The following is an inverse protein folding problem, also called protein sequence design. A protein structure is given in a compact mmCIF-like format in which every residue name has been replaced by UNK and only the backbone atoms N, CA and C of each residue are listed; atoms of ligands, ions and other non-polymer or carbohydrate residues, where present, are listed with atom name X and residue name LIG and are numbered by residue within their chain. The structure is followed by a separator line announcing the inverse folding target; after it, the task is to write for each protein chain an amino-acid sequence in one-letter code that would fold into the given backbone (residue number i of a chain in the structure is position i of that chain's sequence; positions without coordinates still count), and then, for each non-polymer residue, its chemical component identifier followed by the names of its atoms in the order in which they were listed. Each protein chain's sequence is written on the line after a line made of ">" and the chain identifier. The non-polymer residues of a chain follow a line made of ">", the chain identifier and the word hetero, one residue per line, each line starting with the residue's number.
data_IF_551464679609
#
_entry.id   IF_551464679609
#
_cell.length_a   1.000
_cell.length_b   1.000
_cell.length_c   1.000
_cell.angle_alpha   90.00
_cell.angle_beta   90.00
_cell.angle_gamma   90.00
#
_symmetry.space_group_name_H-M   'P 1'
#
loop_
_entity.id
_entity.type
_entity.pdbx_description
1 polymer ?
#
# COMPACT_ATOMS: atom_id res chain seq x y z
N UNK A 1 -25.61 -9.92 1.24
CA UNK A 1 -25.44 -9.86 2.20
C UNK A 1 -24.27 -10.24 3.21
N UNK A 2 -23.39 -9.31 4.30
CA UNK A 2 -22.50 -9.53 4.90
C UNK A 2 -22.54 -10.60 5.53
N UNK A 3 -21.35 -12.09 5.54
CA UNK A 3 -21.50 -12.62 6.08
C UNK A 3 -21.21 -12.46 7.72
N UNK A 4 -21.67 -11.75 8.88
CA UNK A 4 -21.02 -11.13 10.01
C UNK A 4 -21.84 -11.74 11.19
N UNK A 5 -20.80 -12.01 12.41
CA UNK A 5 -21.58 -12.69 13.69
C UNK A 5 -21.34 -11.51 14.52
N UNK A 6 -22.40 -11.21 14.68
CA UNK A 6 -22.77 -10.08 15.64
C UNK A 6 -23.08 -10.61 17.12
N UNK A 7 -22.58 -10.08 18.14
CA UNK A 7 -22.37 -9.88 19.42
C UNK A 7 -23.48 -9.02 20.51
N UNK A 8 -25.19 -9.17 20.35
CA UNK A 8 -25.49 -8.17 20.36
C UNK A 8 -25.87 -7.55 22.03
N UNK A 9 -25.49 -8.70 23.18
CA UNK A 9 -25.65 -8.50 24.56
C UNK A 9 -24.16 -8.59 25.63
N UNK A 10 -23.88 -7.89 26.37
CA UNK A 10 -22.65 -8.20 27.04
C UNK A 10 -23.05 -9.40 28.43
N UNK A 11 -24.77 -9.67 28.77
CA UNK A 11 -24.99 -10.57 29.60
C UNK A 11 -24.90 -11.81 28.70
N UNK A 12 -24.46 -12.57 27.71
CA UNK A 12 -24.24 -13.94 27.36
C UNK A 12 -23.57 -14.72 28.32
N UNK A 13 -24.72 -16.34 28.52
CA UNK A 13 -23.85 -17.52 29.24
C UNK A 13 -22.59 -17.44 28.52
N UNK A 14 -21.80 -17.76 29.01
CA UNK A 14 -19.86 -18.31 29.03
C UNK A 14 -20.17 -19.58 27.77
N UNK A 15 -20.80 -20.52 27.87
CA UNK A 15 -20.98 -21.89 26.92
C UNK A 15 -21.84 -21.04 25.66
N UNK A 16 -22.39 -20.12 25.31
CA UNK A 16 -23.20 -19.67 23.95
C UNK A 16 -21.72 -18.65 23.54
N UNK A 17 -21.17 -18.00 24.67
CA UNK A 17 -19.97 -17.10 24.08
C UNK A 17 -18.91 -18.00 23.21
N UNK A 18 -18.44 -19.42 23.89
CA UNK A 18 -17.57 -20.24 23.37
C UNK A 18 -18.02 -20.86 22.04
N UNK A 19 -19.30 -20.84 21.68
CA UNK A 19 -20.19 -21.33 20.50
C UNK A 19 -19.38 -20.54 19.53
N UNK A 20 -20.19 -19.00 19.80
CA UNK A 20 -19.80 -18.02 19.02
C UNK A 20 -18.16 -18.21 18.69
N UNK A 21 -17.44 -17.97 19.43
CA UNK A 21 -15.94 -18.09 18.92
C UNK A 21 -15.71 -19.03 17.98
N UNK A 22 -16.00 -20.66 18.25
CA UNK A 22 -15.90 -21.57 17.41
C UNK A 22 -16.66 -21.65 16.60
N UNK A 23 -17.75 -20.94 16.06
CA UNK A 23 -18.11 -20.63 14.65
C UNK A 23 -17.17 -19.16 14.28
N UNK A 24 -16.20 -18.57 14.67
CA UNK A 24 -16.22 -17.37 14.20
C UNK A 24 -14.62 -18.07 13.72
N UNK A 25 -14.10 -19.24 14.52
CA UNK A 25 -12.87 -19.88 13.66
C UNK A 25 -13.03 -20.99 13.20
N UNK A 26 -14.12 -21.64 12.85
CA UNK A 26 -14.77 -22.42 12.05
C UNK A 26 -14.52 -21.43 10.45
N UNK A 27 -15.60 -20.23 10.45
CA UNK A 27 -15.95 -19.63 9.16
C UNK A 27 -14.71 -18.52 8.60
N UNK A 28 -13.85 -18.30 9.57
CA UNK A 28 -13.20 -17.22 9.29
C UNK A 28 -13.81 -15.72 9.13
N UNK A 29 -14.85 -15.74 9.79
CA UNK A 29 -15.83 -14.41 10.40
C UNK A 29 -15.21 -13.78 11.03
N UNK A 30 -15.57 -12.14 11.17
CA UNK A 30 -15.08 -11.44 12.26
C UNK A 30 -16.10 -11.16 13.25
N UNK A 31 -15.82 -11.21 14.47
CA UNK A 31 -16.87 -10.90 15.54
C UNK A 31 -17.36 -9.17 15.85
N UNK A 32 -18.52 -9.17 15.57
CA UNK A 32 -18.81 -7.34 15.62
C UNK A 32 -19.55 -7.64 17.03
N UNK A 33 -19.28 -6.67 17.66
CA UNK A 33 -19.83 -5.84 19.00
C UNK A 33 -20.43 -4.56 19.12
N UNK A 34 -21.63 -4.34 19.42
CA UNK A 34 -21.62 -3.02 19.68
C UNK A 34 -21.09 -2.21 20.81
N UNK A 35 -20.62 -0.63 19.85
CA UNK A 35 -19.82 0.18 21.16
C UNK A 35 -20.06 0.18 22.42
N UNK A 36 -21.62 -0.02 22.71
CA UNK A 36 -21.63 0.30 24.14
C UNK A 36 -21.54 -0.72 24.92
N UNK A 37 -21.09 -2.39 24.11
CA UNK A 37 -20.54 -3.42 24.79
C UNK A 37 -19.04 -3.44 24.92
N UNK A 38 -18.34 -3.03 23.62
CA UNK A 38 -16.84 -3.38 23.43
C UNK A 38 -16.24 -2.13 24.52
N UNK A 39 -16.86 -1.27 25.43
CA UNK A 39 -15.86 -0.47 25.98
C UNK A 39 -16.66 -1.05 27.57
N UNK A 40 -17.58 -1.94 27.81
CA UNK A 40 -17.42 -2.59 29.28
C UNK A 40 -16.48 -3.57 29.68
N UNK A 41 -16.20 -3.70 30.79
CA UNK A 41 -15.19 -4.50 31.55
C UNK A 41 -15.70 -5.11 32.63
N UNK A 42 -16.37 -6.12 31.92
CA UNK A 42 -17.00 -7.60 32.30
C UNK A 42 -16.12 -8.33 31.45
N UNK A 43 -16.79 -9.46 32.85
CA UNK A 43 -15.62 -10.86 32.26
C UNK A 43 -15.76 -11.29 30.58
N UNK A 44 -16.70 -11.12 30.03
CA UNK A 44 -17.59 -11.33 28.50
C UNK A 44 -16.20 -10.60 27.79
N UNK A 45 -16.09 -9.64 28.46
CA UNK A 45 -15.19 -8.55 27.24
C UNK A 45 -13.68 -8.91 27.27
N UNK A 46 -13.27 -9.37 28.45
CA UNK A 46 -11.90 -9.56 29.01
C UNK A 46 -11.74 -10.75 28.44
N UNK A 47 -12.39 -11.73 28.37
CA UNK A 47 -12.46 -13.34 27.54
C UNK A 47 -12.24 -12.37 26.12
N UNK A 48 -13.13 -12.10 25.35
CA UNK A 48 -12.99 -11.84 23.84
C UNK A 48 -11.84 -11.08 23.64
N UNK A 49 -11.48 -9.94 24.42
CA UNK A 49 -9.64 -9.22 24.08
C UNK A 49 -8.89 -9.85 24.39
N UNK A 50 -9.27 -10.79 25.26
CA UNK A 50 -7.80 -11.98 25.28
C UNK A 50 -8.12 -12.38 24.42
N UNK A 51 -9.01 -13.42 23.33
CA UNK A 51 -8.76 -14.37 22.24
C UNK A 51 -8.36 -13.57 21.12
N UNK A 52 -8.67 -12.05 21.06
CA UNK A 52 -8.01 -11.28 20.23
C UNK A 52 -6.87 -11.08 20.49
N UNK A 53 -6.14 -10.80 21.64
CA UNK A 53 -4.74 -10.57 21.25
C UNK A 53 -4.23 -11.66 21.22
N UNK A 54 -4.53 -12.80 21.25
CA UNK A 54 -3.78 -13.97 20.51
C UNK A 54 -4.41 -14.05 19.56
N UNK A 55 -4.93 -13.41 18.62
CA UNK A 55 -5.18 -13.33 17.13
C UNK A 55 -6.22 -15.18 16.99
N UNK A 56 -6.80 -15.41 17.73
CA UNK A 56 -7.82 -16.47 17.43
C UNK A 56 -8.65 -15.96 16.93
N UNK A 57 -9.11 -14.97 17.00
CA UNK A 57 -10.19 -14.21 16.69
C UNK A 57 -10.26 -12.45 16.22
N UNK A 58 -10.72 -11.70 15.45
CA UNK A 58 -11.13 -10.44 15.77
C UNK A 58 -12.18 -9.86 15.94
N UNK A 59 -12.02 -8.29 16.40
CA UNK A 59 -12.81 -8.01 17.00
C UNK A 59 -13.31 -7.04 16.44
N UNK A 60 -14.57 -6.28 15.97
CA UNK A 60 -14.48 -5.11 15.65
C UNK A 60 -16.01 -4.41 16.20
N UNK A 61 -15.77 -2.83 16.63
CA UNK A 61 -17.23 -2.27 16.66
C UNK A 61 -18.30 -2.28 15.60
N UNK A 62 -19.38 -2.27 15.94
CA UNK A 62 -20.71 -2.35 15.03
C UNK A 62 -20.40 -0.72 14.81
N UNK A 63 -20.56 -0.40 13.47
CA UNK A 63 -20.93 0.81 12.69
C UNK A 63 -19.21 1.41 12.82
N UNK A 64 -18.00 0.56 12.97
CA UNK A 64 -16.66 1.09 12.82
C UNK A 64 -16.20 0.58 11.56
N UNK A 65 -16.14 0.79 10.13
CA UNK A 65 -14.96 0.60 9.46
C UNK A 65 -13.68 0.11 10.00
N UNK A 66 -13.25 -1.51 9.88
CA UNK A 66 -12.24 -1.96 10.59
C UNK A 66 -10.69 -0.83 10.10
N UNK A 67 -10.01 -0.37 11.18
CA UNK A 67 -9.42 0.46 10.81
C UNK A 67 -8.47 -0.17 9.94
N UNK A 68 -7.96 0.63 8.86
CA UNK A 68 -7.27 -0.68 7.82
C UNK A 68 -5.90 -1.35 8.37
N UNK A 69 -5.77 -2.77 8.07
CA UNK A 69 -4.93 -3.50 8.78
C UNK A 69 -3.28 -2.79 8.91
N UNK A 70 -2.64 -2.21 10.02
CA UNK A 70 -1.85 -1.47 9.33
C UNK A 70 -0.27 -2.39 8.79
N UNK A 71 -0.35 -2.26 7.38
CA UNK A 71 0.27 -3.22 6.67
C UNK A 71 1.81 -3.06 6.47
N UNK A 72 2.60 -3.29 7.42
CA UNK A 72 3.84 -2.89 8.10
C UNK A 72 4.84 -3.65 6.49
N UNK A 73 5.25 -2.71 5.75
CA UNK A 73 6.04 -2.86 5.00
C UNK A 73 7.79 -3.53 5.53
N UNK A 74 7.77 -4.71 5.81
CA UNK A 74 9.19 -5.07 6.21
C UNK A 74 10.15 -4.71 5.52
N UNK A 75 10.06 -4.96 4.60
CA UNK A 75 11.35 -4.46 2.84
C UNK A 75 12.12 -2.93 2.87
N UNK A 76 13.41 -3.02 3.54
CA UNK A 76 13.57 -1.89 3.28
C UNK A 76 13.59 -1.28 1.97
N UNK A 77 13.84 -2.30 0.53
CA UNK A 77 13.75 -2.15 -1.14
C UNK A 77 12.32 -1.71 -1.29
N UNK A 78 11.29 -2.15 -0.54
CA UNK A 78 10.08 -1.36 -0.81
C UNK A 78 9.37 -0.62 -0.25
N UNK A 79 10.01 0.12 0.74
CA UNK A 79 9.97 1.19 1.75
C UNK A 79 10.42 2.34 0.91
N UNK A 80 11.64 2.30 0.18
CA UNK A 80 11.95 2.71 -0.85
C UNK A 80 11.34 2.99 -1.83
N UNK A 81 10.97 2.29 -2.64
CA UNK A 81 10.14 2.34 -4.05
C UNK A 81 9.15 3.07 -3.71
N UNK A 82 8.17 2.87 -2.36
CA UNK A 82 6.95 3.43 -2.17
C UNK A 82 7.09 5.22 -1.82
N UNK A 83 8.32 5.11 -1.06
CA UNK A 83 8.84 6.75 -0.49
C UNK A 83 9.12 7.06 -1.96
N UNK A 84 9.69 6.94 -2.68
CA UNK A 84 9.59 7.73 -4.19
C UNK A 84 8.49 8.04 -5.18
N UNK A 85 7.70 6.73 -4.90
CA UNK A 85 6.11 7.27 -5.72
C UNK A 85 5.19 8.36 -4.22
N UNK A 86 5.69 8.15 -3.00
CA UNK A 86 4.75 9.11 -2.33
C UNK A 86 5.59 10.80 -2.48
N UNK A 87 6.92 10.67 -2.80
CA UNK A 87 7.35 11.85 -3.26
C UNK A 87 7.12 12.62 -4.66
N UNK A 88 6.76 11.36 -5.61
CA UNK A 88 5.81 11.97 -6.85
C UNK A 88 4.93 12.70 -6.61
N UNK A 89 3.87 12.47 -5.67
CA UNK A 89 2.50 13.03 -4.98
C UNK A 89 2.54 13.86 -4.51
N UNK A 90 3.85 15.06 -4.07
CA UNK A 90 4.51 16.08 -3.52
C UNK A 90 3.62 15.75 -1.89
N UNK A 91 3.85 14.09 -1.64
CA UNK A 91 3.60 14.34 -0.06
C UNK A 91 5.27 14.56 0.91
N UNK A 92 4.83 15.09 1.78
CA UNK A 92 6.11 15.36 2.99
C UNK A 92 6.68 14.30 3.49
N UNK A 93 8.37 14.37 4.05
CA UNK A 93 8.54 13.38 4.38
C UNK A 93 8.17 13.01 6.00
N UNK A 94 7.60 14.04 6.69
CA UNK A 94 7.22 13.92 7.77
C UNK A 94 5.74 12.70 7.51
N UNK A 95 5.00 13.09 6.61
CA UNK A 95 3.82 12.04 6.55
C UNK A 95 4.20 10.38 5.91
N UNK A 96 5.45 10.66 5.23
CA UNK A 96 6.32 9.59 4.74
C UNK A 96 6.84 9.04 5.89
N UNK A 97 7.11 9.22 6.79
CA UNK A 97 7.93 8.93 8.30
C UNK A 97 6.26 8.43 8.77
N UNK A 98 5.40 9.07 9.06
CA UNK A 98 4.52 8.66 10.24
C UNK A 98 3.34 7.11 9.36
N UNK A 99 2.83 7.29 7.67
CA UNK A 99 2.95 6.10 7.30
C UNK A 99 3.75 4.84 7.58
N UNK A 100 5.00 4.92 7.38
CA UNK A 100 5.67 3.91 7.66
C UNK A 100 6.02 3.28 9.50
N UNK A 101 5.47 4.66 9.99
CA UNK A 101 5.74 4.51 11.63
C UNK A 101 7.47 4.41 12.02
N UNK A 102 8.18 5.35 11.23
CA UNK A 102 9.27 5.68 11.70
C UNK A 102 10.09 7.02 11.71
N UNK A 103 11.11 7.04 12.53
CA UNK A 103 12.06 8.25 12.88
C UNK A 103 11.91 8.73 11.31
N UNK A 104 11.82 10.63 11.17
CA UNK A 104 12.19 11.39 10.04
C UNK A 104 13.29 11.01 9.43
N UNK A 105 14.46 10.68 9.99
CA UNK A 105 15.66 10.57 9.85
C UNK A 105 15.42 9.07 9.11
N UNK A 106 15.08 8.09 9.30
CA UNK A 106 14.68 7.03 9.04
C UNK A 106 14.32 6.89 7.33
N UNK A 107 12.92 7.57 7.32
CA UNK A 107 12.22 7.82 6.01
C UNK A 107 13.27 8.92 5.31
N UNK A 108 14.39 9.73 5.31
CA UNK A 108 15.05 10.49 4.87
C UNK A 108 15.71 9.69 4.21
N UNK A 109 16.39 8.60 5.09
CA UNK A 109 17.62 7.67 4.72
C UNK A 109 17.13 6.49 3.59
N UNK A 110 16.44 6.36 3.29
CA UNK A 110 15.03 5.57 2.43
C UNK A 110 15.63 6.42 0.74
N UNK A 111 15.53 7.76 0.65
CA UNK A 111 16.15 8.33 -0.58
C UNK A 111 17.62 8.27 -0.40
N UNK A 112 18.69 7.95 -0.05
CA UNK A 112 19.97 8.24 0.53
C UNK A 112 20.77 7.37 -1.04
N UNK A 113 19.97 6.50 -0.90
CA UNK A 113 20.45 5.15 -2.04
C UNK A 113 19.64 5.40 -3.72
N UNK A 114 19.24 6.35 -3.88
CA UNK A 114 18.40 6.90 -4.91
C UNK A 114 19.40 7.82 -5.61
N UNK A 115 19.59 7.67 -6.94
CA UNK A 115 20.26 9.10 -7.93
C UNK A 115 19.85 10.12 -7.54
N UNK A 116 20.10 11.03 -8.14
CA UNK A 116 19.45 12.50 -8.60
C UNK A 116 18.41 12.10 -9.82
N UNK A 117 17.09 11.97 -9.30
CA UNK A 117 16.45 11.63 -10.71
C UNK A 117 15.98 13.22 -10.72
N UNK A 118 15.70 13.19 -12.21
CA UNK A 118 14.76 14.57 -12.73
C UNK A 118 13.48 14.87 -12.57
N UNK A 119 12.84 16.27 -12.48
CA UNK A 119 11.59 16.96 -12.59
C UNK A 119 11.02 16.20 -13.40
N UNK A 120 11.47 15.60 -14.66
CA UNK A 120 10.44 15.24 -15.66
C UNK A 120 10.34 14.08 -15.24
N UNK A 121 11.33 13.02 -14.61
CA UNK A 121 10.68 11.87 -14.18
C UNK A 121 10.19 11.54 -12.96
N UNK A 122 9.61 12.54 -11.79
CA UNK A 122 8.65 12.66 -11.21
C UNK A 122 7.51 13.18 -11.47
N UNK A 123 7.75 13.84 -12.49
CA UNK A 123 5.99 14.66 -13.09
C UNK A 123 5.58 13.01 -14.28
N UNK A 124 6.65 12.36 -14.78
CA UNK A 124 5.81 11.15 -15.36
C UNK A 124 5.45 10.08 -14.20
N UNK A 125 6.35 9.98 -13.14
CA UNK A 125 5.66 8.96 -12.08
C UNK A 125 4.84 9.53 -12.09
N UNK A 126 4.67 10.67 -11.39
CA UNK A 126 3.25 11.30 -11.03
C UNK A 126 1.77 10.67 -11.86
N UNK A 127 2.34 10.94 -13.00
CA UNK A 127 1.00 11.22 -14.27
C UNK A 127 0.63 9.71 -14.00
N UNK A 128 1.50 8.24 -14.26
CA UNK A 128 1.17 7.20 -14.26
C UNK A 128 0.84 6.67 -13.08
N UNK A 129 1.15 7.15 -12.26
CA UNK A 129 0.32 7.10 -10.88
C UNK A 129 -1.34 6.93 -10.73
N UNK A 130 -1.56 8.09 -10.67
CA UNK A 130 -2.49 8.51 -11.39
C UNK A 130 -3.40 7.57 -12.18
N UNK A 131 -3.27 7.61 -13.15
CA UNK A 131 -3.29 6.65 -14.15
C UNK A 131 -4.07 5.32 -13.94
N UNK A 132 -3.18 4.69 -12.51
CA UNK A 132 -3.48 3.82 -11.94
C UNK A 132 -4.58 4.28 -11.02
N UNK A 133 -4.88 5.15 -10.88
CA UNK A 133 -5.57 5.47 -9.61
C UNK A 133 -5.30 5.54 -7.85
N UNK A 134 -3.81 5.44 -8.22
CA UNK A 134 -3.25 5.98 -6.72
C UNK A 134 -2.90 7.46 -6.74
N UNK A 135 -2.90 7.73 -5.50
CA UNK A 135 -2.97 8.98 -4.19
C UNK A 135 -2.08 8.95 -3.38
N UNK A 136 -2.14 10.03 -2.61
CA UNK A 136 -1.58 10.02 -1.81
C UNK A 136 -1.99 9.41 -0.12
N UNK A 137 -3.21 8.91 -0.41
CA UNK A 137 -4.16 8.48 0.13
C UNK A 137 -4.70 6.92 0.48
N UNK A 138 -3.97 6.14 -1.22
CA UNK A 138 -3.79 5.42 -1.35
C UNK A 138 -3.36 4.44 -0.23
N UNK A 139 -3.27 3.29 0.12
CA UNK A 139 -2.97 2.45 1.65
C UNK A 139 -1.31 2.03 0.74
N UNK A 140 -0.86 1.82 1.70
CA UNK A 140 1.14 1.60 1.36
C UNK A 140 1.33 0.17 0.70
N UNK A 141 0.35 -0.56 0.94
CA UNK A 141 0.34 -2.19 0.12
C UNK A 141 0.00 -2.08 -1.11
N UNK A 142 -0.67 -1.14 -1.85
CA UNK A 142 -1.37 -1.07 -2.73
C UNK A 142 -0.67 -0.51 -3.84
N UNK A 143 0.50 0.17 -3.26
CA UNK A 143 1.10 0.93 -4.64
C UNK A 143 2.00 -0.48 -5.32
N UNK A 144 2.20 0.37 -6.97
CA UNK A 144 2.81 -0.83 -7.31
C UNK A 144 4.06 -1.05 -7.30
N UNK A 145 4.91 -1.77 -7.69
CA UNK A 145 6.35 -1.90 -7.21
C UNK A 145 6.76 -2.08 -9.09
N UNK A 146 8.40 -1.64 -8.65
CA UNK A 146 8.94 -1.50 -9.46
C UNK A 146 9.52 -2.62 -10.25
N UNK A 147 9.74 -2.66 -12.00
CA UNK A 147 9.16 -1.63 -12.87
C UNK A 147 7.71 -1.72 -13.03
N UNK A 148 7.33 -0.25 -13.15
CA UNK A 148 5.70 0.35 -12.95
C UNK A 148 5.63 0.51 -14.82
N UNK A 149 4.70 -0.37 -15.38
CA UNK A 149 4.18 -0.26 -16.78
C UNK A 149 3.01 0.21 -16.86
N UNK A 150 3.28 0.84 -18.38
CA UNK A 150 1.86 1.38 -18.72
C UNK A 150 1.98 1.14 -19.93
N UNK A 151 0.52 1.14 -20.39
CA UNK A 151 0.42 1.14 -22.11
C UNK A 151 0.59 2.20 -22.42
N UNK A 152 1.12 2.35 -23.83
CA UNK A 152 1.50 3.63 -24.91
C UNK A 152 0.48 3.61 -25.26
N UNK A 153 -0.76 3.06 -25.62
CA UNK A 153 -1.99 3.60 -26.32
C UNK A 153 -2.97 3.57 -25.61
N UNK A 154 -3.04 3.55 -23.73
CA UNK A 154 -3.53 3.86 -23.36
C UNK A 154 -2.80 5.58 -22.58
N UNK A 155 -1.98 5.83 -22.63
CA UNK A 155 -1.23 7.01 -22.41
C UNK A 155 -1.67 8.25 -23.63
N UNK A 156 -1.69 7.71 -24.59
CA UNK A 156 -1.66 8.36 -26.43
C UNK A 156 -4.03 8.74 -26.17
N UNK A 157 -4.25 7.75 -25.50
CA UNK A 157 -6.01 7.91 -25.14
C UNK A 157 -5.98 9.39 -24.45
N UNK A 158 -5.23 9.06 -23.48
CA UNK A 158 -5.89 10.23 -22.28
C UNK A 158 -5.18 11.42 -22.13
N UNK A 159 -3.63 11.51 -22.54
CA UNK A 159 -3.15 12.46 -22.70
C UNK A 159 -3.52 13.64 -23.76
N UNK A 160 -3.10 15.14 -23.86
CA UNK A 160 -3.10 15.67 -24.49
C UNK A 160 -1.84 15.59 -26.10
N UNK A 161 -2.07 15.64 -26.98
CA UNK A 161 -0.93 15.32 -27.73
C UNK A 161 0.57 15.77 -27.75
N UNK A 162 0.27 17.02 -27.47
CA UNK A 162 2.04 17.72 -26.98
C UNK A 162 2.42 16.89 -25.79
N UNK A 163 1.57 16.82 -24.61
CA UNK A 163 2.52 16.10 -23.83
C UNK A 163 2.92 14.38 -23.92
N UNK A 164 1.77 14.18 -24.56
CA UNK A 164 2.14 12.43 -25.04
C UNK A 164 3.79 13.05 -26.01
N UNK A 165 3.82 13.47 -26.97
CA UNK A 165 4.88 13.70 -27.20
C UNK A 165 6.23 13.93 -27.08
N UNK A 166 5.97 15.52 -25.81
CA UNK A 166 6.96 15.11 -24.66
C UNK A 166 7.36 14.11 -24.06
N UNK A 167 6.58 13.12 -23.81
CA UNK A 167 6.66 12.60 -22.58
C UNK A 167 7.48 11.04 -23.24
N UNK A 168 7.56 10.98 -24.63
CA UNK A 168 7.96 10.46 -25.62
C UNK A 168 9.31 10.66 -25.73
N UNK A 169 9.73 11.99 -26.12
CA UNK A 169 10.91 12.04 -26.07
C UNK A 169 12.19 11.82 -24.68
N UNK A 170 10.79 12.50 -23.70
CA UNK A 170 11.94 12.23 -22.44
C UNK A 170 12.30 10.64 -22.11
N UNK A 171 11.37 9.64 -22.98
CA UNK A 171 11.39 8.57 -22.39
C UNK A 171 12.96 7.73 -23.68
N UNK A 172 12.94 8.32 -24.32
CA UNK A 172 14.35 7.74 -25.48
C UNK A 172 15.91 8.63 -24.71
N UNK A 173 15.96 9.86 -24.08
CA UNK A 173 16.94 10.00 -23.09
C UNK A 173 17.27 10.08 -21.46
N UNK A 174 15.82 9.25 -21.08
CA UNK A 174 15.86 8.96 -19.96
C UNK A 174 16.39 7.68 -19.29
N UNK A 175 17.42 7.68 -18.59
CA UNK A 175 18.06 5.75 -18.63
C UNK A 175 17.02 5.38 -17.51
N UNK A 176 15.67 5.67 -17.07
CA UNK A 176 15.07 5.38 -16.26
C UNK A 176 13.25 5.23 -16.81
N UNK A 177 13.24 5.80 -17.97
CA UNK A 177 11.77 5.63 -18.80
C UNK A 177 12.57 4.96 -19.70
N UNK A 178 11.89 3.53 -20.06
CA UNK A 178 12.21 2.78 -21.43
C UNK A 178 10.97 1.99 -21.81
N UNK A 179 10.99 2.97 -23.33
CA UNK A 179 10.30 2.20 -24.13
C UNK A 179 10.34 0.47 -24.20
N UNK A 180 9.13 -0.29 -23.69
CA UNK A 180 9.21 -1.76 -24.18
C UNK A 180 8.35 -2.63 -25.41
N UNK A 181 9.00 -2.99 -26.26
CA UNK A 181 7.69 -3.73 -26.95
C UNK A 181 7.94 -5.35 -26.37
N UNK A 182 6.99 -5.63 -26.56
CA UNK A 182 6.61 -7.49 -26.27
C UNK A 182 6.30 -7.91 -27.37
N UNK A 183 7.12 -8.52 -28.32
CA UNK A 183 7.65 -9.22 -29.38
C UNK A 183 6.37 -10.24 -29.59
N UNK A 184 5.66 -10.66 -28.46
CA UNK A 184 4.34 -12.03 -28.57
C UNK A 184 2.96 -11.19 -28.40
N UNK A 185 2.92 -10.21 -28.05
CA UNK A 185 1.67 -9.44 -27.33
C UNK A 185 1.38 -8.35 -28.31
N UNK A 186 2.15 -7.43 -29.43
CA UNK A 186 2.59 -6.88 -30.10
C UNK A 186 2.09 -5.17 -29.13
N UNK A 187 2.33 -5.32 -27.86
CA UNK A 187 1.81 -4.39 -27.33
C UNK A 187 3.53 -3.37 -26.94
N UNK A 188 2.77 -2.21 -27.03
CA UNK A 188 4.24 -1.26 -26.18
C UNK A 188 3.82 -0.63 -25.36
N UNK A 189 4.79 -1.09 -23.83
CA UNK A 189 4.75 -0.57 -23.02
C UNK A 189 5.49 0.91 -22.39
N UNK A 190 5.27 1.87 -21.93
CA UNK A 190 6.50 2.55 -20.91
C UNK A 190 7.11 1.86 -20.06
N UNK A 191 8.12 1.45 -19.41
CA UNK A 191 8.21 1.41 -18.40
C UNK A 191 9.16 2.08 -17.53
N UNK A 192 8.42 2.36 -15.61
CA UNK A 192 9.33 3.07 -15.30
C UNK A 192 9.95 2.51 -14.22
N UNK A 193 11.51 2.82 -14.23
CA UNK A 193 12.28 1.89 -13.23
C UNK A 193 12.70 2.80 -11.89
N UNK A 194 13.26 2.03 -11.12
CA UNK A 194 13.53 2.49 -9.79
C UNK A 194 15.21 3.43 -9.99
N UNK A 195 15.24 4.59 -9.81
CA UNK A 195 16.68 5.43 -9.78
C UNK A 195 17.26 4.84 -8.56
N UNK A 196 17.98 3.58 -8.87
CA UNK A 196 19.06 3.52 -7.92
C UNK A 196 19.93 3.73 -8.05
N UNK A 197 21.44 4.03 -7.21
CA UNK A 197 22.70 3.92 -7.52
C UNK A 197 23.03 2.61 -7.91
N UNK A 198 23.77 2.42 -9.42
CA UNK A 198 24.56 1.56 -9.55
C UNK A 198 25.48 0.95 -8.86
N UNK A 199 25.26 -0.35 -8.20
CA UNK A 199 26.37 -1.10 -7.23
C UNK A 199 27.30 -0.80 -8.24
N UNK A 200 28.64 -0.10 -8.43
CA UNK A 200 29.89 -0.35 -8.60
C UNK A 200 29.65 -2.27 -8.41
N UNK A 201 30.08 -2.45 -9.41
CA UNK A 201 30.80 -4.07 -9.19
C UNK A 201 32.30 -3.85 -8.76
N UNK A 202 32.29 -5.10 -7.75
CA UNK A 202 33.97 -4.63 -6.86
C UNK A 202 34.51 -6.01 -8.31
N UNK A 203 35.32 -4.95 -8.87
CA UNK A 203 36.53 -5.57 -9.44
C UNK A 203 37.17 -6.34 -8.38
N UNK A 204 37.17 -7.73 -8.55
CA UNK A 204 38.00 -8.43 -7.21
C UNK A 204 39.14 -8.41 -8.73
N UNK A 205 39.81 -8.04 -8.56
CA UNK A 205 41.09 -8.81 -9.36
C UNK A 205 42.20 -9.66 -8.11
#
# INVERSE_FOLDING_TARGET
>A
MTNKIELSSSKIKFEDLLSLVDRAIDTGIDIQIRRRIFSQNNTTMKFLKWVEKHKIISLFPIEIEAPPKKVSIRSRKRKVEISLQLVSLNVHMKEISRKFNVKIATAQSYFKDLENYTVDYLHILRLVLKMKEINSETNIADFPSFPIRINIKSLREELPKDEFEQLISISEHNKYLKRITGQKLGTTDLSILLPEKLKQKKIVN
#
